data_IF_361027900531
#
_entry.id   IF_361027900531
#
_cell.length_a   1.000
_cell.length_b   1.000
_cell.length_c   1.000
_cell.angle_alpha   90.00
_cell.angle_beta   90.00
_cell.angle_gamma   90.00
#
_symmetry.space_group_name_H-M   'P 1'
#
loop_
_entity.id
_entity.type
_entity.pdbx_description
1 polymer ?
#
# COMPACT_ATOMS: atom_id res chain seq x y z
N UNK A 1 -17.31 -7.81 -16.04
CA UNK A 1 -16.60 -6.94 -16.70
C UNK A 1 -15.38 -6.50 -15.80
N UNK A 2 -14.49 -7.07 -15.17
CA UNK A 2 -13.74 -6.38 -14.32
C UNK A 2 -13.12 -5.35 -15.23
N UNK A 3 -13.12 -3.78 -14.18
CA UNK A 3 -12.31 -2.68 -14.82
C UNK A 3 -11.28 -2.60 -14.85
N UNK A 4 -10.40 -2.68 -16.40
CA UNK A 4 -9.42 -2.76 -16.64
C UNK A 4 -8.25 -2.28 -16.13
N UNK A 5 -7.32 -2.92 -14.92
CA UNK A 5 -6.62 -1.93 -14.64
C UNK A 5 -6.73 -1.89 -12.96
N UNK A 6 -7.27 -3.06 -12.70
CA UNK A 6 -6.71 -3.37 -11.44
C UNK A 6 -5.89 -5.28 -11.10
N UNK A 7 -4.57 -5.03 -10.83
CA UNK A 7 -3.85 -6.16 -11.04
C UNK A 7 -4.72 -7.57 -9.74
N UNK A 8 -4.68 -8.55 -10.47
CA UNK A 8 -5.36 -10.11 -9.25
C UNK A 8 -4.85 -10.09 -7.96
N UNK A 9 -4.48 -8.95 -7.12
CA UNK A 9 -4.07 -9.07 -6.10
C UNK A 9 -4.45 -8.61 -4.62
N UNK A 10 -6.00 -9.24 -5.17
CA UNK A 10 -7.06 -9.85 -3.98
C UNK A 10 -8.45 -8.83 -3.90
N UNK A 11 -9.29 -9.17 -2.83
CA UNK A 11 -10.41 -8.27 -2.88
C UNK A 11 -10.09 -6.19 -2.61
N UNK A 12 -11.04 -5.92 -3.01
CA UNK A 12 -10.80 -4.62 -2.19
C UNK A 12 -10.95 -4.36 -1.14
N UNK A 13 -9.92 -3.76 -0.19
CA UNK A 13 -10.26 -3.09 1.44
C UNK A 13 -10.00 -1.97 1.43
N UNK A 14 -10.74 -1.14 2.32
CA UNK A 14 -10.77 0.46 2.45
C UNK A 14 -10.54 0.60 3.54
N UNK A 15 -9.71 0.86 3.50
CA UNK A 15 -8.15 1.19 4.85
C UNK A 15 -8.50 2.91 5.60
N UNK A 16 -8.56 3.39 6.42
CA UNK A 16 -8.30 4.81 7.12
C UNK A 16 -7.41 5.03 8.15
N UNK A 17 -6.53 5.56 6.91
CA UNK A 17 -4.88 6.07 7.56
C UNK A 17 -4.95 7.00 8.34
N UNK A 18 -4.56 8.02 9.47
CA UNK A 18 -4.53 9.12 9.98
C UNK A 18 -3.51 10.17 8.90
N UNK A 19 -4.12 11.47 8.91
CA UNK A 19 -3.74 12.51 8.19
C UNK A 19 -1.79 12.34 7.99
N UNK A 20 -1.30 11.94 8.82
CA UNK A 20 0.21 11.75 9.31
C UNK A 20 0.46 10.90 8.31
N UNK A 21 -0.11 9.22 8.65
CA UNK A 21 0.43 8.43 8.34
C UNK A 21 -0.27 8.15 6.76
N UNK A 22 -1.04 8.73 6.07
CA UNK A 22 -1.18 9.05 5.01
C UNK A 22 -0.35 9.89 4.40
N UNK A 23 -0.32 10.66 4.62
CA UNK A 23 1.37 11.64 4.30
C UNK A 23 2.63 11.04 3.75
N UNK A 24 3.06 9.96 5.02
CA UNK A 24 4.10 9.27 5.13
C UNK A 24 3.96 8.16 4.15
N UNK A 25 2.54 7.75 3.61
CA UNK A 25 2.96 6.47 2.39
C UNK A 25 2.69 7.17 1.35
N UNK A 26 2.51 8.79 1.26
CA UNK A 26 2.46 9.28 -0.29
C UNK A 26 3.98 9.72 -0.16
N UNK A 27 4.58 10.21 0.27
CA UNK A 27 5.96 10.39 0.43
C UNK A 27 7.18 8.89 0.00
N UNK A 28 6.76 8.04 0.50
CA UNK A 28 7.28 6.59 -0.08
C UNK A 28 7.08 6.34 -1.26
N UNK A 29 5.06 6.43 -1.58
CA UNK A 29 5.00 5.86 -2.87
C UNK A 29 5.89 6.90 -4.22
N UNK A 30 5.42 8.13 -3.99
CA UNK A 30 6.19 8.97 -4.71
C UNK A 30 8.23 8.35 -4.69
N UNK A 31 8.79 8.49 -3.76
CA UNK A 31 9.88 7.88 -3.75
C UNK A 31 10.50 7.07 -4.39
N UNK A 32 9.69 5.89 -4.45
CA UNK A 32 9.64 4.54 -5.26
C UNK A 32 9.33 4.59 -6.73
N UNK A 33 9.07 5.87 -7.33
CA UNK A 33 8.17 6.04 -8.21
C UNK A 33 6.68 4.89 -8.35
N UNK A 34 6.16 4.49 -7.58
CA UNK A 34 4.96 3.40 -7.87
C UNK A 34 3.54 4.41 -7.17
N UNK A 35 2.38 3.41 -7.38
CA UNK A 35 0.96 3.76 -6.58
C UNK A 35 1.08 3.45 -5.15
N UNK A 36 0.42 4.38 -4.28
CA UNK A 36 0.08 4.48 -3.26
C UNK A 36 -0.29 2.95 -2.71
N UNK A 37 -1.56 2.23 -3.47
CA UNK A 37 -1.93 0.94 -3.26
C UNK A 37 -0.73 -0.36 -2.95
N UNK A 38 -0.07 -0.02 -4.14
CA UNK A 38 1.74 -0.26 -3.91
C UNK A 38 2.40 -0.35 -2.87
N UNK A 39 3.00 1.00 -2.69
CA UNK A 39 3.25 1.28 -1.29
C UNK A 39 2.44 0.71 0.07
N UNK A 40 1.75 0.75 0.01
CA UNK A 40 0.59 0.00 0.90
C UNK A 40 1.28 -1.36 1.75
N UNK A 41 1.33 -2.19 0.53
CA UNK A 41 1.74 -3.34 0.06
C UNK A 41 2.87 -3.92 0.38
N UNK A 42 4.03 -3.01 -0.17
CA UNK A 42 5.20 -2.88 0.65
C UNK A 42 5.64 -3.06 1.78
N UNK A 43 4.63 -1.77 2.58
CA UNK A 43 5.09 -1.06 3.70
C UNK A 43 4.50 -2.10 4.85
N UNK A 44 3.39 -2.63 4.52
CA UNK A 44 2.88 -3.54 4.99
C UNK A 44 3.36 -5.13 4.98
N UNK A 45 4.06 -5.49 4.19
CA UNK A 45 5.01 -7.04 4.05
C UNK A 45 6.32 -6.49 5.06
N UNK A 46 6.73 -5.36 4.79
CA UNK A 46 8.11 -5.12 5.53
C UNK A 46 8.09 -5.31 6.94
N UNK A 47 6.65 -4.66 7.45
CA UNK A 47 6.03 -4.48 9.02
C UNK A 47 6.06 -6.35 9.73
N UNK A 48 5.12 -7.21 8.96
CA UNK A 48 5.08 -8.41 9.11
C UNK A 48 5.94 -9.26 8.90
N UNK A 49 6.97 -8.92 8.12
CA UNK A 49 8.34 -9.76 8.15
C UNK A 49 9.31 -9.42 9.48
N UNK A 50 9.06 -8.31 9.88
CA UNK A 50 10.32 -7.55 11.01
C UNK A 50 9.35 -8.09 12.15
N UNK A 51 8.38 -8.71 12.67
CA UNK A 51 7.62 -8.74 13.42
C UNK A 51 7.46 -10.66 13.92
N UNK A 52 8.45 -11.01 12.91
CA UNK A 52 8.53 -12.47 12.65
C UNK A 52 9.59 -13.38 13.38
N UNK A 53 10.24 -12.34 14.21
CA UNK A 53 11.59 -12.63 14.46
C UNK A 53 11.82 -12.59 16.27
#
# INVERSE_FOLDING_TARGET
MTPAGRPEIGQPINIRLGNELLAEVDAFAETEGIKRAEAIRQLVQRGLRRNKR
#
